data_IF_362010498840
#
_entry.id   IF_362010498840
#
_cell.length_a   1.000
_cell.length_b   1.000
_cell.length_c   1.000
_cell.angle_alpha   90.00
_cell.angle_beta   90.00
_cell.angle_gamma   90.00
#
_symmetry.space_group_name_H-M   'P 1'
#
loop_
_entity.id
_entity.type
_entity.pdbx_description
1 polymer ?
#
# COMPACT_ATOMS: atom_id res chain seq x y z
N UNK A 1 -12.56 -4.37 11.77
CA UNK A 1 -12.00 -3.54 11.89
C UNK A 1 -10.17 -3.88 10.51
N UNK A 2 -10.84 -2.83 9.78
CA UNK A 2 -9.85 -2.91 8.16
C UNK A 2 -8.21 -3.22 8.61
N UNK A 3 -7.66 -3.59 7.92
CA UNK A 3 -6.34 -4.31 7.93
C UNK A 3 -5.43 -3.31 6.92
N UNK A 4 -4.91 -2.83 6.95
CA UNK A 4 -3.91 -1.91 6.25
C UNK A 4 -2.30 -2.14 6.10
N UNK A 5 -1.94 -3.03 5.13
CA UNK A 5 -0.47 -3.25 4.99
C UNK A 5 0.74 -2.01 4.52
N UNK A 6 1.63 -1.90 5.24
CA UNK A 6 2.30 -0.84 4.51
C UNK A 6 3.84 -1.25 3.98
N UNK A 7 4.42 -1.26 2.91
CA UNK A 7 5.61 -1.55 2.14
C UNK A 7 6.28 -0.44 2.24
N UNK A 8 6.50 0.16 3.18
CA UNK A 8 7.28 1.35 2.98
C UNK A 8 8.88 1.28 4.08
N UNK A 9 10.00 1.81 3.13
CA UNK A 9 11.23 1.42 3.93
C UNK A 9 11.75 2.98 4.53
N UNK A 10 11.17 4.27 4.82
CA UNK A 10 11.19 5.06 5.54
C UNK A 10 10.73 4.81 6.93
N UNK A 11 11.59 4.30 7.90
CA UNK A 11 11.06 4.36 9.53
C UNK A 11 10.31 5.31 10.66
N UNK A 12 10.85 6.33 9.75
CA UNK A 12 9.61 7.27 10.96
C UNK A 12 8.68 7.56 10.11
N UNK A 13 8.36 7.51 8.39
CA UNK A 13 7.07 7.07 7.92
C UNK A 13 6.18 6.44 8.37
N UNK A 14 6.68 5.20 8.54
CA UNK A 14 6.27 3.88 9.15
C UNK A 14 5.66 4.18 10.10
N UNK A 15 6.92 4.36 11.19
CA UNK A 15 6.08 4.75 12.48
C UNK A 15 4.69 6.11 12.64
N UNK A 16 4.85 6.95 11.77
CA UNK A 16 3.77 7.86 11.89
C UNK A 16 2.82 7.40 11.26
N UNK A 17 2.29 6.82 10.04
CA UNK A 17 1.61 6.05 9.56
C UNK A 17 0.86 4.97 10.72
N UNK A 18 1.99 4.06 11.60
CA UNK A 18 1.10 3.29 11.93
C UNK A 18 0.23 4.52 13.64
N UNK A 19 0.78 5.35 13.62
CA UNK A 19 0.34 6.25 14.61
C UNK A 19 -1.29 6.69 14.32
N UNK A 20 -1.01 7.19 12.97
CA UNK A 20 -2.20 8.08 11.98
C UNK A 20 -3.32 6.62 12.44
N UNK A 21 -3.31 5.75 11.77
CA UNK A 21 -4.42 4.87 11.23
C UNK A 21 -4.52 3.79 12.39
N UNK A 22 -3.43 3.72 13.12
CA UNK A 22 -4.27 3.29 14.51
C UNK A 22 -5.47 3.93 15.34
N UNK A 23 -5.30 5.44 14.98
CA UNK A 23 -5.99 6.67 15.80
C UNK A 23 -7.56 6.18 15.35
N UNK A 24 -7.35 6.07 13.83
CA UNK A 24 -8.91 5.55 13.00
C UNK A 24 -9.14 4.22 13.50
N UNK A 25 -8.83 3.53 13.78
CA UNK A 25 -9.16 2.46 14.03
C UNK A 25 -8.81 0.99 13.45
N UNK A 26 -8.05 1.41 12.49
CA UNK A 26 -7.47 0.57 12.04
C UNK A 26 -6.20 -0.29 12.44
N UNK A 27 -6.32 -1.64 11.83
CA UNK A 27 -4.93 -2.74 12.15
C UNK A 27 -3.86 -2.26 11.25
N UNK A 28 -2.52 -2.21 11.72
CA UNK A 28 -1.52 -1.68 10.58
C UNK A 28 -0.88 -2.81 10.28
N UNK A 29 -0.22 -3.58 9.74
CA UNK A 29 1.04 -4.38 8.75
C UNK A 29 1.65 -3.76 8.54
N UNK A 30 2.78 -3.82 9.02
CA UNK A 30 4.08 -3.09 8.40
C UNK A 30 4.95 -4.05 8.35
N UNK A 31 5.82 -4.11 7.16
CA UNK A 31 6.33 -5.05 6.70
C UNK A 31 7.97 -4.64 7.06
N UNK A 32 8.87 -5.43 7.32
CA UNK A 32 10.23 -5.34 7.06
C UNK A 32 10.88 -5.27 5.58
N UNK A 33 11.82 -4.53 5.47
CA UNK A 33 12.65 -4.36 4.24
C UNK A 33 12.63 -5.46 3.83
N UNK A 34 13.34 -6.80 4.31
CA UNK A 34 13.34 -7.87 3.61
C UNK A 34 12.54 -8.95 3.43
N UNK A 35 10.76 -8.38 3.80
CA UNK A 35 9.80 -9.54 3.55
C UNK A 35 9.65 -9.81 2.52
N UNK A 36 8.88 -10.42 1.73
CA UNK A 36 8.48 -10.52 0.44
C UNK A 36 7.08 -9.80 0.28
N UNK A 37 6.43 -9.31 -0.10
CA UNK A 37 5.47 -8.13 -0.43
C UNK A 37 4.25 -9.20 -0.78
N UNK A 38 4.63 -9.64 -1.97
CA UNK A 38 3.47 -11.02 -2.39
C UNK A 38 3.24 -11.69 -1.67
N UNK A 39 4.27 -12.65 -0.90
CA UNK A 39 4.46 -13.91 -0.05
C UNK A 39 3.14 -13.02 1.01
N UNK A 40 3.30 -12.08 1.81
CA UNK A 40 3.42 -10.95 2.63
C UNK A 40 1.79 -11.01 2.84
N UNK A 41 1.13 -10.71 1.36
CA UNK A 41 0.01 -10.26 1.08
C UNK A 41 -0.92 -11.46 1.09
N UNK A 42 -0.42 -12.72 0.64
CA UNK A 42 -1.17 -14.23 0.08
C UNK A 42 -1.48 -14.55 2.12
N UNK A 43 -0.39 -14.66 3.00
CA UNK A 43 -0.62 -15.00 4.30
C UNK A 43 -0.94 -14.14 5.14
N UNK A 44 -1.65 -13.06 5.00
CA UNK A 44 -1.91 -11.69 6.18
C UNK A 44 -3.34 -11.51 5.25
N UNK A 45 -3.49 -11.38 4.05
CA UNK A 45 -4.73 -11.22 3.06
C UNK A 45 -5.01 -9.37 4.02
N UNK A 46 -4.36 -8.53 3.76
CA UNK A 46 -5.09 -7.36 4.15
C UNK A 46 -5.94 -6.63 3.57
N UNK A 47 -6.51 -5.48 3.53
CA UNK A 47 -7.61 -5.18 3.29
C UNK A 47 -7.49 -4.05 2.14
N UNK A 48 -6.50 -3.22 2.80
CA UNK A 48 -5.58 -2.04 1.43
C UNK A 48 -4.43 -2.60 1.54
N UNK A 49 -3.39 -2.66 0.92
CA UNK A 49 -1.80 -2.45 0.84
C UNK A 49 -1.77 -1.31 -0.02
N UNK A 50 -0.54 -0.36 1.25
CA UNK A 50 0.18 0.91 0.57
C UNK A 50 1.03 0.56 0.22
N UNK A 51 1.52 0.42 -0.80
CA UNK A 51 2.72 -0.12 -1.47
C UNK A 51 3.78 1.56 -2.02
N UNK A 52 5.37 1.87 -1.68
CA UNK A 52 6.10 2.53 -2.11
C UNK A 52 6.30 1.82 -3.81
N UNK A 53 6.68 2.63 -4.75
CA UNK A 53 7.12 2.11 -5.95
C UNK A 53 8.75 1.91 -5.70
N UNK A 54 9.38 2.65 -4.84
CA UNK A 54 11.01 2.52 -4.85
C UNK A 54 11.15 1.86 -3.09
N UNK A 55 10.86 0.46 -3.28
CA UNK A 55 11.71 -0.46 -2.37
C UNK A 55 12.91 -0.31 -2.49
N UNK A 56 13.72 -1.01 -1.30
CA UNK A 56 15.07 -0.76 -1.58
C UNK A 56 15.48 -1.97 -2.26
N UNK A 57 15.02 -3.24 -2.06
CA UNK A 57 14.75 -4.83 -2.72
C UNK A 57 13.88 -4.85 -3.42
N UNK A 58 13.22 -4.48 -4.26
CA UNK A 58 12.36 -4.28 -4.69
C UNK A 58 11.35 -3.24 -5.72
N UNK A 59 11.02 -3.34 -6.91
CA UNK A 59 10.24 -2.30 -7.34
C UNK A 59 9.00 -2.15 -7.35
N UNK A 60 8.40 -1.22 -6.88
CA UNK A 60 6.85 -1.96 -6.45
C UNK A 60 5.81 -1.78 -7.74
N UNK A 61 6.44 -1.73 -8.98
CA UNK A 61 5.62 -1.96 -10.11
C UNK A 61 5.65 -3.32 -10.82
N UNK A 62 7.02 -3.97 -10.63
CA UNK A 62 6.56 -5.37 -10.49
C UNK A 62 5.83 -6.32 -9.46
N UNK A 63 5.80 -5.44 -8.18
CA UNK A 63 5.61 -6.23 -7.50
C UNK A 63 3.54 -6.32 -7.47
N UNK A 64 3.52 -5.04 -7.68
CA UNK A 64 1.87 -4.80 -8.21
C UNK A 64 1.50 -5.87 -9.22
N UNK A 65 2.28 -6.25 -10.20
CA UNK A 65 2.30 -6.99 -11.61
C UNK A 65 2.03 -8.15 -11.20
N UNK A 66 3.24 -8.90 -10.12
CA UNK A 66 2.62 -9.95 -9.35
C UNK A 66 1.44 -10.21 -8.82
N UNK A 67 1.10 -9.19 -7.71
CA UNK A 67 -0.01 -9.08 -7.38
C UNK A 67 -1.35 -9.73 -8.20
N UNK A 68 -1.31 -8.67 -9.30
CA UNK A 68 -2.54 -8.84 -10.21
C UNK A 68 -2.72 -9.97 -11.03
N UNK A 69 -1.47 -10.76 -11.27
CA UNK A 69 -1.00 -12.12 -11.81
C UNK A 69 -1.67 -13.07 -11.25
N UNK A 70 -1.65 -13.29 -9.74
CA UNK A 70 -2.28 -14.26 -8.92
C UNK A 70 -3.65 -14.29 -8.82
N UNK A 71 -4.28 -15.53 -9.12
CA UNK A 71 -5.51 -15.37 -8.65
C UNK A 71 -6.11 -14.93 -6.77
N UNK A 72 -4.83 -15.26 -6.14
CA UNK A 72 -5.31 -15.00 -4.95
C UNK A 72 -4.97 -14.06 -3.95
N UNK A 73 -4.61 -12.97 -5.41
CA UNK A 73 -4.08 -11.57 -4.89
C UNK A 73 -4.68 -10.62 -5.70
N UNK A 74 -5.34 -11.20 -7.26
CA UNK A 74 -5.79 -10.10 -8.12
C UNK A 74 -6.46 -8.95 -7.43
N UNK A 75 -7.52 -9.19 -6.65
CA UNK A 75 -8.69 -8.03 -6.57
C UNK A 75 -8.44 -7.35 -4.82
N UNK A 76 -7.44 -7.22 -4.34
CA UNK A 76 -6.55 -6.27 -3.23
C UNK A 76 -6.82 -5.05 -3.93
N UNK A 77 -7.16 -4.31 -2.96
CA UNK A 77 -6.91 -2.71 -3.28
C UNK A 77 -5.54 -2.21 -2.69
N UNK A 78 -5.01 -1.52 -3.86
CA UNK A 78 -3.49 -1.14 -3.45
C UNK A 78 -3.41 0.26 -3.62
N UNK A 79 -2.87 0.71 -2.97
CA UNK A 79 -2.84 2.33 -2.90
C UNK A 79 -1.21 2.58 -3.66
N UNK A 80 -0.72 3.00 -4.22
CA UNK A 80 0.80 3.23 -4.84
C UNK A 80 1.53 4.57 -4.19
N UNK A 81 2.50 4.45 -4.06
CA UNK A 81 3.04 6.20 -2.96
C UNK A 81 4.63 5.76 -4.04
N UNK A 82 4.78 7.05 -4.22
CA UNK A 82 6.03 7.71 -5.12
C UNK A 82 6.06 9.38 -4.65
N UNK A 83 7.89 9.22 -4.60
CA UNK A 83 8.09 11.05 -5.06
C UNK A 83 8.10 11.68 -6.34
N UNK A 84 7.81 10.72 -7.18
CA UNK A 84 7.67 11.02 -8.19
C UNK A 84 6.31 10.64 -8.74
N UNK A 85 6.12 12.03 -9.65
CA UNK A 85 4.72 11.54 -10.29
C UNK A 85 4.49 10.57 -11.30
N UNK A 86 4.07 9.43 -11.18
CA UNK A 86 3.58 8.01 -11.36
C UNK A 86 2.72 7.72 -11.45
N UNK A 87 1.77 8.77 -11.53
CA UNK A 87 -0.06 8.06 -11.18
C UNK A 87 -0.39 7.03 -12.29
N UNK A 88 -0.53 7.84 -13.74
CA UNK A 88 -0.78 7.02 -15.04
C UNK A 88 0.54 5.75 -15.03
N UNK A 89 1.30 5.72 -14.76
CA UNK A 89 2.08 4.32 -14.76
C UNK A 89 1.81 3.43 -13.78
N UNK A 90 1.61 3.80 -12.21
CA UNK A 90 0.91 2.80 -11.62
C UNK A 90 -0.59 2.72 -11.72
N UNK A 91 -1.40 3.13 -12.72
CA UNK A 91 -2.40 2.77 -12.42
C UNK A 91 -2.55 2.05 -14.00
N UNK A 92 -2.09 2.07 -14.87
CA UNK A 92 -1.76 1.50 -15.78
C UNK A 92 -1.25 0.18 -15.35
N UNK A 93 -0.28 -0.36 -14.33
CA UNK A 93 -0.49 -1.37 -13.99
C UNK A 93 -1.48 -1.97 -13.15
N UNK A 94 -2.48 -1.31 -12.95
CA UNK A 94 -3.35 -1.98 -11.71
C UNK A 94 -3.66 -1.26 -10.49
N UNK A 95 -2.71 -0.29 -10.34
CA UNK A 95 -3.09 0.23 -8.95
C UNK A 95 -4.88 1.14 -8.66
N UNK A 96 -5.17 0.82 -7.37
CA UNK A 96 -6.77 1.72 -7.47
C UNK A 96 -6.79 2.81 -7.15
N UNK A 97 -5.33 3.33 -6.48
CA UNK A 97 -4.85 4.72 -6.58
C UNK A 97 -3.44 4.85 -6.22
N UNK A 98 -3.34 6.42 -6.13
CA UNK A 98 -2.21 6.57 -6.26
C UNK A 98 -1.76 8.25 -5.39
N UNK A 99 -0.63 7.71 -4.72
CA UNK A 99 -0.30 9.18 -3.48
C UNK A 99 1.13 9.60 -3.89
N UNK A 100 1.39 11.32 -4.31
CA UNK A 100 2.49 11.70 -4.76
C UNK A 100 3.16 12.35 -3.09
N UNK A 101 4.10 11.56 -3.05
CA UNK A 101 4.73 12.39 -1.74
C UNK A 101 5.89 13.48 -1.53
N UNK A 102 5.63 14.91 -1.06
CA UNK A 102 4.98 14.09 0.40
C UNK A 102 3.61 14.22 0.17
N UNK A 103 2.74 13.65 0.89
CA UNK A 103 1.29 13.68 1.35
C UNK A 103 0.65 14.23 2.56
N UNK A 104 -0.82 14.76 2.67
CA UNK A 104 -1.24 14.86 3.87
C UNK A 104 -1.77 13.94 4.33
N UNK A 105 -1.32 13.78 5.73
CA UNK A 105 -2.87 12.89 6.29
C UNK A 105 -4.07 12.70 5.96
N UNK A 106 -4.66 13.91 5.56
CA UNK A 106 -6.07 13.76 5.61
C UNK A 106 -6.92 13.31 3.75
N UNK A 107 -5.27 13.57 3.00
CA UNK A 107 -5.86 12.69 1.52
C UNK A 107 -5.12 11.39 1.75
N UNK A 108 -4.14 11.18 2.68
CA UNK A 108 -4.21 9.73 2.73
C UNK A 108 -5.38 9.18 3.46
N UNK A 109 -5.74 9.47 4.31
CA UNK A 109 -6.93 8.65 5.11
C UNK A 109 -8.39 8.82 4.04
N UNK A 110 -8.48 9.48 3.34
CA UNK A 110 -9.45 9.81 2.20
C UNK A 110 -9.31 8.94 1.28
N UNK A 111 -8.27 8.18 0.83
CA UNK A 111 -7.80 7.26 -0.08
C UNK A 111 -8.31 6.23 0.73
N UNK A 112 -7.44 5.59 1.70
CA UNK A 112 -7.90 4.59 2.36
C UNK A 112 -9.27 3.96 2.28
N UNK A 113 -10.21 5.27 3.19
CA UNK A 113 -11.33 5.04 3.33
C UNK A 113 -12.43 5.02 1.89
N UNK A 114 -11.50 5.53 0.78
CA UNK A 114 -12.60 5.28 -0.64
C UNK A 114 -12.58 3.79 -0.90
N UNK A 115 -11.17 3.69 -0.48
CA UNK A 115 -11.26 1.90 -1.17
C UNK A 115 -11.23 0.73 -0.13
N UNK A 116 -11.70 0.87 1.29
CA UNK A 116 -12.13 0.44 2.17
C UNK A 116 -13.68 0.50 2.04
N UNK A 117 -14.33 1.22 1.58
CA UNK A 117 -16.07 1.91 1.49
C UNK A 117 -15.92 0.87 0.09
N UNK A 118 -15.93 0.22 -0.80
CA UNK A 118 -16.26 -0.37 -2.24
C UNK A 118 -16.19 -1.75 -1.67
N UNK A 119 -17.56 -2.05 -1.63
CA UNK A 119 -17.85 -3.62 -1.47
C UNK A 119 -18.66 -3.99 -2.38
#
# INVERSE_FOLDING_TARGET
MARIMLAEDDLTMVTLLKTLLGMEGYQVIALSIDEDVVEAVRNDRPDVLLLDVHLPNANGLDVLDQIREDDETKDLKVVMTSGLNLELECKHHGANDFLLKPYMPDDLLKILAQNLNHS
#
